data_IF_812254448561
#
_entry.id   IF_812254448561
#
_cell.length_a   1.000
_cell.length_b   1.000
_cell.length_c   1.000
_cell.angle_alpha   90.00
_cell.angle_beta   90.00
_cell.angle_gamma   90.00
#
_symmetry.space_group_name_H-M   'P 1'
#
loop_
_entity.id
_entity.type
_entity.pdbx_description
1 polymer ?
#
# COMPACT_ATOMS: atom_id res chain seq x y z
N UNK A 1 39.91 18.09 -26.48
CA UNK A 1 39.44 16.78 -26.12
C UNK A 1 39.08 15.85 -27.23
N UNK A 2 38.87 14.88 -27.73
CA UNK A 2 39.10 14.05 -28.54
C UNK A 2 37.99 14.07 -28.70
N UNK A 3 36.85 13.53 -30.22
CA UNK A 3 35.45 13.47 -30.04
C UNK A 3 35.32 12.02 -29.64
N UNK A 4 35.97 11.14 -30.28
CA UNK A 4 36.32 9.59 -29.44
C UNK A 4 35.89 9.83 -27.71
N UNK A 5 36.74 10.27 -26.99
CA UNK A 5 36.59 10.37 -25.74
C UNK A 5 35.61 11.04 -24.94
N UNK A 6 34.74 11.80 -25.87
CA UNK A 6 33.63 12.16 -25.34
C UNK A 6 32.76 11.54 -25.12
N UNK A 7 32.29 10.78 -26.80
CA UNK A 7 31.80 9.56 -27.25
C UNK A 7 31.35 8.20 -26.17
N UNK A 8 32.75 8.03 -25.62
CA UNK A 8 33.36 6.93 -24.27
C UNK A 8 32.06 7.53 -23.31
N UNK A 9 33.15 8.48 -22.88
CA UNK A 9 32.17 8.87 -21.38
C UNK A 9 31.22 9.23 -21.67
N UNK A 10 29.95 9.61 -22.62
CA UNK A 10 28.63 9.43 -22.66
C UNK A 10 28.18 8.31 -22.67
N UNK A 11 28.46 7.30 -23.62
CA UNK A 11 28.04 5.79 -23.13
C UNK A 11 28.51 5.85 -21.67
N UNK A 12 29.17 5.63 -21.46
CA UNK A 12 29.26 4.94 -19.81
C UNK A 12 28.42 5.77 -18.77
N UNK A 13 28.27 7.45 -19.21
CA UNK A 13 27.30 8.05 -18.30
C UNK A 13 25.73 7.37 -18.32
N UNK A 14 25.44 7.10 -19.55
CA UNK A 14 24.58 6.74 -19.85
C UNK A 14 24.29 5.23 -19.55
N UNK A 15 25.44 4.33 -19.55
CA UNK A 15 24.83 2.84 -19.21
C UNK A 15 24.69 2.53 -17.42
N UNK A 16 25.23 4.02 -16.72
CA UNK A 16 25.37 3.95 -15.23
C UNK A 16 24.06 4.62 -14.90
N UNK A 17 23.51 5.56 -15.78
CA UNK A 17 21.87 6.12 -15.41
C UNK A 17 20.89 5.13 -15.62
N UNK A 18 21.05 4.37 -16.95
CA UNK A 18 20.82 3.03 -16.76
C UNK A 18 20.32 1.97 -15.68
N UNK A 19 21.86 1.50 -15.43
CA UNK A 19 21.94 0.68 -14.44
C UNK A 19 21.57 0.93 -12.51
N UNK A 20 21.26 2.40 -12.42
CA UNK A 20 20.76 3.30 -11.46
C UNK A 20 19.24 3.54 -11.38
N UNK A 21 18.47 3.39 -12.38
CA UNK A 21 17.18 3.51 -12.85
C UNK A 21 16.55 1.88 -12.16
N UNK A 22 17.40 1.01 -13.55
CA UNK A 22 16.96 -0.51 -12.61
C UNK A 22 17.29 -0.92 -11.33
N UNK A 23 18.66 0.04 -10.53
CA UNK A 23 18.59 -1.04 -9.34
C UNK A 23 17.07 0.42 -8.75
N UNK A 24 17.07 1.13 -8.31
CA UNK A 24 16.13 1.65 -7.85
C UNK A 24 14.74 1.11 -8.07
N UNK A 25 13.98 0.84 -9.25
CA UNK A 25 13.54 -0.21 -9.52
C UNK A 25 12.96 -1.33 -8.67
N UNK A 26 14.03 -2.03 -8.92
CA UNK A 26 14.34 -3.37 -8.24
C UNK A 26 14.00 -3.27 -6.92
N UNK A 27 14.79 -2.23 -6.13
CA UNK A 27 14.82 -2.05 -4.69
C UNK A 27 13.23 -1.36 -3.92
N UNK A 28 12.29 -0.72 -5.38
CA UNK A 28 10.95 0.04 -4.62
C UNK A 28 10.14 -1.09 -4.78
N UNK A 29 10.27 -1.99 -6.02
CA UNK A 29 9.41 -3.37 -6.37
C UNK A 29 9.59 -4.48 -5.34
N UNK A 30 11.47 -4.56 -5.05
CA UNK A 30 11.27 -5.54 -3.76
C UNK A 30 10.13 -5.68 -2.45
N UNK A 31 9.04 -6.63 -3.07
CA UNK A 31 7.99 -6.89 -2.34
C UNK A 31 8.23 -7.63 -0.86
N UNK A 32 9.37 -7.61 -0.03
CA UNK A 32 9.77 -8.22 1.21
C UNK A 32 8.60 -8.11 2.12
N UNK A 33 8.36 -9.43 2.19
CA UNK A 33 7.21 -9.45 3.21
C UNK A 33 7.82 -8.86 4.38
N UNK A 34 7.15 -8.44 5.58
CA UNK A 34 7.50 -8.17 6.78
C UNK A 34 7.04 -8.89 7.91
N UNK A 35 7.53 -9.43 8.99
CA UNK A 35 6.99 -10.51 10.20
C UNK A 35 5.95 -10.16 10.55
N UNK A 36 4.83 -10.67 11.12
CA UNK A 36 3.52 -10.03 11.25
C UNK A 36 3.40 -9.19 13.24
N UNK A 37 3.80 -8.27 13.04
CA UNK A 37 4.07 -7.65 13.93
C UNK A 37 3.26 -6.52 14.33
N UNK A 38 2.04 -6.61 13.59
CA UNK A 38 0.46 -5.27 13.70
C UNK A 38 0.08 -5.47 14.81
N UNK A 39 0.61 -4.14 15.45
CA UNK A 39 0.24 -3.89 17.16
C UNK A 39 -0.39 -3.01 16.61
N UNK A 40 -1.86 -2.83 17.42
CA UNK A 40 -2.69 -1.54 17.77
C UNK A 40 -4.26 -1.91 18.66
N UNK A 41 -4.89 -0.58 18.22
CA UNK A 41 -6.30 -1.06 18.60
C UNK A 41 -6.98 -1.38 17.68
N UNK A 42 -8.58 -1.94 18.29
CA UNK A 42 -9.03 -2.69 17.42
C UNK A 42 -9.99 -1.39 16.02
N UNK A 43 -9.60 -1.93 15.19
CA UNK A 43 -10.49 -0.88 14.21
C UNK A 43 -12.23 -0.94 13.86
N UNK A 44 -12.95 -0.26 14.56
CA UNK A 44 -13.87 -1.06 14.53
C UNK A 44 -15.05 -0.19 12.84
N UNK A 45 -14.28 0.98 11.94
CA UNK A 45 -15.54 2.04 11.08
C UNK A 45 -14.04 1.28 10.06
N UNK A 46 -14.53 0.29 9.24
CA UNK A 46 -14.14 -0.13 7.83
C UNK A 46 -15.17 -0.55 6.92
N UNK A 47 -14.78 -0.43 5.67
CA UNK A 47 -15.50 -1.62 4.79
C UNK A 47 -14.37 -1.30 3.66
N UNK A 48 -14.45 -2.58 3.17
CA UNK A 48 -13.91 -3.37 1.78
C UNK A 48 -15.01 -3.04 0.67
N UNK A 49 -14.69 -2.12 0.13
CA UNK A 49 -15.76 -2.36 -1.42
C UNK A 49 -15.37 -3.52 -2.58
N UNK A 50 -13.81 -3.78 -2.71
CA UNK A 50 -13.49 -4.49 -3.61
C UNK A 50 -12.29 -5.35 -2.90
N UNK A 51 -12.42 -6.60 -3.09
CA UNK A 51 -11.12 -7.15 -2.64
C UNK A 51 -11.20 -8.31 -4.42
N UNK A 52 -9.79 -8.05 -5.01
CA UNK A 52 -9.84 -9.37 -5.82
C UNK A 52 -7.97 -9.95 -5.38
N UNK A 53 -7.81 -11.24 -5.26
CA UNK A 53 -6.62 -11.69 -5.06
C UNK A 53 -6.49 -12.74 -6.15
N UNK A 54 -6.11 -12.79 -7.17
CA UNK A 54 -5.64 -13.71 -7.80
C UNK A 54 -3.84 -14.00 -7.64
N UNK A 55 -3.48 -14.97 -9.12
CA UNK A 55 -1.99 -15.44 -8.87
C UNK A 55 -0.79 -14.02 -9.06
N UNK A 56 -1.52 -13.04 -10.13
CA UNK A 56 -0.75 -11.91 -10.90
C UNK A 56 -0.87 -10.64 -9.91
N UNK A 57 -1.86 -10.53 -9.47
CA UNK A 57 -2.56 -9.16 -8.97
C UNK A 57 -3.09 -9.47 -7.53
N UNK A 58 -3.22 -8.17 -6.37
CA UNK A 58 -3.64 -7.87 -5.50
C UNK A 58 -4.31 -6.64 -5.74
N UNK A 59 -5.57 -6.21 -5.62
CA UNK A 59 -6.56 -5.16 -5.29
C UNK A 59 -7.28 -5.05 -4.50
N UNK A 60 -7.32 -4.20 -3.65
CA UNK A 60 -8.34 -3.68 -2.32
C UNK A 60 -8.74 -2.64 -2.87
N UNK A 61 -9.79 -2.17 -2.30
CA UNK A 61 -10.43 -0.82 -1.99
C UNK A 61 -11.70 -0.81 -1.11
N UNK A 62 -11.34 0.19 -0.62
CA UNK A 62 -12.39 -0.01 0.37
C UNK A 62 -12.47 1.75 1.23
N UNK A 63 -12.91 1.93 2.49
CA UNK A 63 -12.80 3.13 2.92
C UNK A 63 -12.65 2.56 4.83
N UNK A 64 -12.00 3.61 5.89
CA UNK A 64 -11.63 3.24 7.17
C UNK A 64 -11.17 4.88 7.49
N UNK A 65 -12.08 4.70 8.68
CA UNK A 65 -11.49 6.00 9.58
C UNK A 65 -11.68 6.08 11.16
N UNK A 66 -11.18 6.94 11.79
CA UNK A 66 -10.64 6.84 13.40
C UNK A 66 -11.57 7.35 13.65
N UNK A 67 -12.83 7.51 14.32
CA UNK A 67 -13.60 9.08 15.14
C UNK A 67 -12.93 10.13 15.49
N UNK A 68 -13.63 11.03 15.21
CA UNK A 68 -13.12 12.41 15.16
C UNK A 68 -11.63 12.61 14.49
N UNK A 69 -11.07 11.82 13.93
CA UNK A 69 -10.17 12.32 13.42
C UNK A 69 -10.20 12.66 11.85
N UNK A 70 -9.91 13.65 11.18
CA UNK A 70 -10.05 14.22 10.03
C UNK A 70 -8.78 13.91 9.04
N UNK A 71 -7.51 13.83 9.75
CA UNK A 71 -6.08 13.35 9.22
C UNK A 71 -5.90 11.69 9.53
N UNK A 72 -6.21 10.93 8.88
CA UNK A 72 -5.53 9.71 8.66
C UNK A 72 -4.90 9.15 7.96
N UNK A 73 -4.21 8.14 7.95
CA UNK A 73 -2.60 7.77 6.82
C UNK A 73 -3.65 5.87 6.72
N UNK A 74 -3.95 5.60 6.09
CA UNK A 74 -4.06 3.73 5.90
C UNK A 74 -3.28 3.25 5.29
N UNK A 75 -2.49 2.25 5.58
CA UNK A 75 -1.41 0.65 5.06
C UNK A 75 -2.25 -0.45 5.15
N UNK A 76 -2.19 -1.02 4.10
CA UNK A 76 -3.04 -2.24 3.30
C UNK A 76 -1.57 -3.40 3.27
N UNK A 77 -1.96 -4.80 4.22
CA UNK A 77 -1.27 -5.36 4.42
C UNK A 77 -2.04 -7.16 3.88
N UNK A 78 -1.48 -7.59 2.88
CA UNK A 78 -1.85 -9.07 2.56
C UNK A 78 -0.81 -10.13 3.54
N UNK A 79 -1.37 -11.32 3.86
CA UNK A 79 -1.01 -12.35 4.51
C UNK A 79 -0.77 -13.39 3.37
N UNK A 80 0.22 -14.08 3.98
CA UNK A 80 0.90 -15.05 3.07
C UNK A 80 0.90 -16.28 4.01
N UNK A 81 1.49 -17.81 3.56
CA UNK A 81 0.78 -19.03 3.81
C UNK A 81 1.59 -18.97 5.17
N UNK A 82 2.97 -18.12 5.71
CA UNK A 82 4.20 -18.05 6.63
C UNK A 82 3.71 -17.47 7.95
N UNK A 83 2.62 -16.90 7.43
CA UNK A 83 1.88 -15.20 8.54
C UNK A 83 2.61 -14.31 8.35
N UNK A 84 3.53 -14.21 7.55
CA UNK A 84 4.13 -13.16 7.51
C UNK A 84 3.27 -11.97 6.45
N UNK A 85 3.61 -10.83 6.28
CA UNK A 85 2.68 -10.26 5.66
C UNK A 85 3.29 -9.55 4.44
N UNK A 86 2.68 -9.16 3.59
CA UNK A 86 3.06 -8.44 2.28
C UNK A 86 2.46 -6.86 1.98
N UNK A 87 3.28 -5.94 2.58
CA UNK A 87 2.81 -4.41 2.87
C UNK A 87 2.29 -4.20 0.81
N UNK A 88 1.05 -3.64 0.50
CA UNK A 88 0.35 -3.28 -0.45
C UNK A 88 0.77 -1.84 -0.25
N UNK A 89 0.94 -1.37 -1.94
CA UNK A 89 0.94 0.42 -1.64
C UNK A 89 -0.43 0.94 -1.96
N UNK A 90 -0.90 1.38 -0.93
CA UNK A 90 -1.77 2.40 -1.33
C UNK A 90 -1.64 3.79 -1.64
N UNK A 91 -2.92 4.25 -2.04
CA UNK A 91 -2.95 5.68 -2.04
C UNK A 91 -4.53 5.80 -1.72
N UNK A 92 -4.55 7.38 -1.42
CA UNK A 92 -5.73 7.45 -0.33
C UNK A 92 -7.08 8.16 -1.54
N UNK A 93 -8.33 8.05 -1.50
CA UNK A 93 -9.53 8.33 -2.34
C UNK A 93 -10.29 9.30 -1.54
N UNK A 94 -10.72 10.15 -2.36
CA UNK A 94 -12.18 11.27 -1.84
C UNK A 94 -13.42 10.03 -1.55
N UNK A 95 -13.99 10.65 -0.24
CA UNK A 95 -14.66 9.65 0.09
C UNK A 95 -16.09 10.67 0.57
N UNK A 96 -16.55 11.60 -0.17
CA UNK A 96 -17.84 12.32 0.13
C UNK A 96 -18.61 11.70 0.42
N UNK A 97 -19.32 10.81 0.25
CA UNK A 97 -20.09 9.57 0.66
C UNK A 97 -20.04 9.55 2.43
N UNK A 98 -18.78 8.87 2.31
CA UNK A 98 -18.06 8.13 4.09
C UNK A 98 -18.56 9.20 4.72
N UNK A 99 -17.96 10.64 4.18
CA UNK A 99 -17.83 11.90 5.23
C UNK A 99 -19.25 12.37 5.47
N UNK A 100 -20.52 12.48 4.52
CA UNK A 100 -21.89 12.92 4.67
C UNK A 100 -22.79 11.79 5.14
N UNK A 101 -22.32 10.58 5.75
CA UNK A 101 -22.76 9.35 6.03
C UNK A 101 -22.51 9.75 7.72
N UNK A 102 -21.28 9.98 8.06
CA UNK A 102 -20.70 9.56 9.60
C UNK A 102 -20.24 10.89 10.13
N UNK A 103 -20.22 12.03 9.06
CA UNK A 103 -19.75 13.56 10.10
C UNK A 103 -20.89 14.70 9.11
N UNK A 104 -21.43 14.67 8.61
CA UNK A 104 -22.24 15.63 8.22
C UNK A 104 -21.26 16.14 7.01
N UNK A 105 -20.31 15.45 6.30
CA UNK A 105 -19.74 15.99 5.32
C UNK A 105 -18.91 16.82 5.74
N UNK A 106 -18.20 16.65 7.25
CA UNK A 106 -17.48 17.73 8.05
C UNK A 106 -15.68 16.52 7.96
N UNK A 107 -15.70 15.46 8.33
CA UNK A 107 -14.83 14.66 8.51
C UNK A 107 -14.69 13.76 7.85
N UNK A 108 -13.56 12.69 7.48
CA UNK A 108 -13.57 11.35 6.56
C UNK A 108 -13.33 11.70 5.11
N UNK A 109 -13.12 12.64 5.17
CA UNK A 109 -13.05 12.83 3.17
C UNK A 109 -12.56 12.07 2.35
N UNK A 110 -10.82 11.86 2.96
CA UNK A 110 -9.86 11.00 3.02
C UNK A 110 -9.83 9.61 3.16
N UNK A 111 -10.93 9.46 3.79
CA UNK A 111 -11.10 7.70 4.40
C UNK A 111 -11.24 6.81 3.41
N UNK A 112 -10.96 7.15 1.70
CA UNK A 112 -11.20 6.25 1.12
C UNK A 112 -9.71 5.82 0.87
N UNK A 113 -9.67 3.95 0.29
CA UNK A 113 -8.16 3.82 0.23
C UNK A 113 -8.02 2.85 -1.28
N UNK A 114 -7.21 3.01 -2.22
CA UNK A 114 -6.94 1.66 -3.27
C UNK A 114 -5.65 1.40 -3.10
N UNK A 115 -5.61 0.11 -2.97
CA UNK A 115 -3.92 -0.36 -3.22
C UNK A 115 -4.29 -1.68 -3.94
N UNK A 116 -2.68 -1.69 -4.53
CA UNK A 116 -2.80 -2.70 -5.61
C UNK A 116 -1.08 -3.68 -5.54
N UNK A 117 -0.72 -4.12 -5.79
CA UNK A 117 -0.14 -5.09 -6.20
C UNK A 117 0.11 -5.99 -6.83
N UNK A 118 1.19 -5.77 -8.42
CA UNK A 118 1.80 -6.97 -9.18
C UNK A 118 2.55 -8.06 -8.21
N UNK A 119 2.12 -9.24 -8.13
CA UNK A 119 2.86 -10.45 -7.51
C UNK A 119 3.52 -10.67 -9.00
N UNK A 120 5.23 -10.90 -8.69
CA UNK A 120 5.97 -11.42 -9.75
C UNK A 120 6.08 -12.58 -9.46
N UNK A 121 6.41 -12.84 -7.98
CA UNK A 121 6.06 -14.38 -8.15
C UNK A 121 4.97 -15.12 -7.21
N UNK A 122 4.56 -16.58 -7.56
CA UNK A 122 3.57 -17.34 -7.22
C UNK A 122 3.68 -17.12 -5.47
N UNK A 123 3.42 -15.76 -4.51
CA UNK A 123 2.95 -15.85 -3.33
C UNK A 123 1.79 -16.10 -3.14
N UNK A 124 1.84 -17.39 -2.19
CA UNK A 124 0.67 -18.32 -1.53
C UNK A 124 -0.12 -16.80 -0.79
N UNK A 125 -0.77 -16.40 -1.05
CA UNK A 125 -1.59 -15.46 -0.28
C UNK A 125 -3.02 -16.23 0.33
N UNK A 126 -3.43 -15.97 1.27
CA UNK A 126 -4.31 -16.67 2.61
C UNK A 126 -5.72 -16.06 3.02
N UNK A 127 -5.81 -14.72 1.68
CA UNK A 127 -7.04 -13.90 1.50
C UNK A 127 -7.27 -13.16 2.78
N UNK A 128 -6.08 -13.38 3.66
CA UNK A 128 -6.52 -12.40 4.54
C UNK A 128 -5.51 -10.64 3.81
N UNK A 129 -6.24 -9.94 4.82
CA UNK A 129 -6.01 -8.36 4.27
C UNK A 129 -5.95 -7.96 6.00
N UNK A 130 -4.97 -6.95 6.00
CA UNK A 130 -5.24 -6.31 7.40
C UNK A 130 -5.32 -5.05 7.09
N UNK A 131 -5.77 -4.38 7.33
CA UNK A 131 -6.26 -2.65 7.51
C UNK A 131 -5.66 -1.78 8.70
N UNK A 132 -4.51 -1.30 8.24
CA UNK A 132 -3.95 -0.41 9.52
C UNK A 132 -4.11 1.51 9.23
N UNK A 133 -5.30 2.05 9.87
CA UNK A 133 -5.33 3.13 9.79
C UNK A 133 -4.42 3.63 11.52
N UNK A 134 -3.58 4.67 10.88
CA UNK A 134 -3.17 5.81 11.89
C UNK A 134 -3.84 6.93 11.82
N UNK A 135 -3.63 7.69 13.11
CA UNK A 135 -4.02 9.33 13.23
C UNK A 135 -2.46 9.52 13.05
N UNK A 136 -2.66 11.51 13.63
CA UNK A 136 -1.32 12.08 13.34
C UNK A 136 -0.39 11.66 14.85
N UNK A 137 -0.98 11.21 15.66
CA UNK A 137 -0.08 10.83 16.94
C UNK A 137 0.51 9.41 16.91
N UNK A 138 0.40 8.48 15.38
CA UNK A 138 1.14 7.75 15.16
C UNK A 138 0.70 6.04 16.17
N UNK A 139 -0.84 6.41 16.73
CA UNK A 139 -1.35 5.26 17.44
C UNK A 139 -2.14 4.54 16.02
N UNK A 140 -1.94 3.20 15.83
CA UNK A 140 -2.64 2.57 15.12
C UNK A 140 -3.98 1.65 15.72
N UNK A 141 -4.74 1.74 14.41
CA UNK A 141 -5.82 0.66 14.48
C UNK A 141 -5.82 -0.09 13.44
N UNK A 142 -5.81 -1.30 13.95
CA UNK A 142 -6.04 -2.32 12.76
C UNK A 142 -7.18 -3.09 12.68
N UNK A 143 -7.50 -3.54 11.37
CA UNK A 143 -8.63 -3.89 11.62
C UNK A 143 -8.19 -5.71 10.25
N UNK A 144 -8.88 -6.50 10.90
CA UNK A 144 -8.46 -7.77 9.51
C UNK A 144 -10.00 -8.49 8.73
N UNK A 145 -9.76 -8.26 7.57
CA UNK A 145 -10.63 -8.76 6.45
C UNK A 145 -11.26 -10.03 5.58
N UNK A 146 -11.01 -10.88 5.59
CA UNK A 146 -10.71 -12.35 4.52
C UNK A 146 -12.08 -12.07 3.63
N UNK A 147 -11.13 -11.98 2.16
CA UNK A 147 -11.62 -11.96 0.78
C UNK A 147 -12.77 -12.76 0.39
N UNK A 148 -13.43 -13.02 -0.19
CA UNK A 148 -14.56 -13.85 -0.66
C UNK A 148 -14.10 -14.48 -1.97
#
# INVERSE_FOLDING_TARGET
MNQKVISIIYICLTLVAIGCTLLFFSAWNSGASVENQLHGKFLKNFNIDVCEINKRKVYISGWSYIPNQDHTVTKIYAEIQNGKLLPISSNFIIRQDVSKLFSDGKLYKNSGFQASKRLINEKNLTKKIFIVTQNENNLSYVAQFVCK
#
